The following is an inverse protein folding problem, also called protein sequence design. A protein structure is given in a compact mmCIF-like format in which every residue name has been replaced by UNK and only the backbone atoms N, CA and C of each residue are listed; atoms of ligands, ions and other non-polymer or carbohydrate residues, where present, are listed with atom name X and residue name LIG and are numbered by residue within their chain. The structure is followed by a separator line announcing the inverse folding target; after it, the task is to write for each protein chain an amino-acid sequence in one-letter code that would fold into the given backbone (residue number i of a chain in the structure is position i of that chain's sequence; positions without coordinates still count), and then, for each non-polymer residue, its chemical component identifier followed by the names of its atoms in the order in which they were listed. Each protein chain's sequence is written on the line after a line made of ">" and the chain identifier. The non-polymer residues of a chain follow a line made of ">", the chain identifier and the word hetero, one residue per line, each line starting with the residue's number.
data_IF_243374623068
#
_entry.id   IF_243374623068
#
_cell.length_a   1.000
_cell.length_b   1.000
_cell.length_c   1.000
_cell.angle_alpha   90.00
_cell.angle_beta   90.00
_cell.angle_gamma   90.00
#
_symmetry.space_group_name_H-M   'P 1'
#
loop_
_entity.id
_entity.type
_entity.pdbx_description
1 polymer ?
#
# COMPACT_ATOMS: atom_id res chain seq x y z
N UNK A 1 11.60 -27.21 14.47
CA UNK A 1 11.99 -26.32 12.83
C UNK A 1 12.39 -25.08 13.54
N UNK A 2 13.63 -24.84 12.68
CA UNK A 2 14.18 -23.92 12.53
C UNK A 2 13.83 -23.30 11.15
N UNK A 3 12.90 -22.13 11.59
CA UNK A 3 12.52 -21.03 10.13
C UNK A 3 13.77 -20.10 9.78
N UNK A 4 14.62 -20.39 8.66
CA UNK A 4 14.98 -19.31 8.00
C UNK A 4 14.54 -18.21 7.43
N UNK A 5 14.81 -16.84 8.11
CA UNK A 5 14.65 -15.30 7.38
C UNK A 5 14.82 -15.21 6.11
N UNK A 6 13.86 -15.61 5.17
CA UNK A 6 14.33 -15.03 3.99
C UNK A 6 14.11 -13.54 3.64
N UNK A 7 15.00 -13.04 3.75
CA UNK A 7 14.51 -11.34 3.72
C UNK A 7 14.42 -11.09 2.26
N UNK A 8 13.22 -11.62 2.06
CA UNK A 8 13.08 -11.02 0.48
C UNK A 8 12.07 -9.94 0.32
N UNK A 9 12.38 -8.69 1.17
CA UNK A 9 12.00 -7.14 0.55
C UNK A 9 10.59 -7.48 0.46
N UNK A 10 9.54 -7.38 1.07
CA UNK A 10 8.44 -7.13 1.78
C UNK A 10 8.00 -7.72 3.24
N UNK A 11 8.07 -6.59 4.36
CA UNK A 11 8.27 -7.29 5.36
C UNK A 11 6.62 -8.22 5.63
N UNK A 12 6.60 -9.01 6.23
CA UNK A 12 5.06 -9.85 6.24
C UNK A 12 4.02 -8.92 6.98
N UNK A 13 3.46 -7.90 6.12
CA UNK A 13 2.00 -7.63 6.20
C UNK A 13 1.48 -8.46 6.75
N UNK A 14 0.78 -9.40 6.62
CA UNK A 14 -0.11 -10.63 6.50
C UNK A 14 0.16 -11.07 7.96
N UNK A 15 1.67 -11.30 8.56
CA UNK A 15 2.20 -11.69 9.62
C UNK A 15 1.71 -10.67 10.53
N UNK A 16 1.68 -9.66 10.53
CA UNK A 16 1.11 -8.86 11.47
C UNK A 16 -0.13 -9.01 12.02
N UNK A 17 -0.94 -8.95 10.77
CA UNK A 17 -2.76 -9.40 11.09
C UNK A 17 -2.67 -10.14 11.72
N UNK A 18 -2.45 -11.55 11.03
CA UNK A 18 -2.48 -12.89 11.54
C UNK A 18 -1.96 -13.01 13.12
N UNK A 19 -1.03 -12.39 12.94
CA UNK A 19 -0.84 -12.45 14.90
C UNK A 19 -1.43 -11.80 15.51
N UNK A 20 -2.01 -10.61 15.33
CA UNK A 20 -3.17 -9.96 15.61
C UNK A 20 -4.09 -10.86 16.23
N UNK A 21 -4.65 -11.84 15.18
CA UNK A 21 -6.04 -12.12 15.07
C UNK A 21 -5.78 -13.45 15.74
N UNK A 22 -5.03 -14.05 16.15
CA UNK A 22 -4.39 -15.12 16.49
C UNK A 22 -4.45 -15.12 18.23
N UNK A 23 -3.91 -13.65 18.52
CA UNK A 23 -3.41 -12.75 20.03
C UNK A 23 -5.27 -13.04 20.63
N UNK A 24 -6.07 -12.05 19.63
CA UNK A 24 -7.20 -12.10 19.69
C UNK A 24 -8.10 -13.37 20.09
N UNK A 25 -8.12 -14.51 19.33
CA UNK A 25 -8.70 -15.50 19.52
C UNK A 25 -8.23 -16.09 20.66
N UNK A 26 -7.16 -16.22 20.86
CA UNK A 26 -6.22 -17.12 22.06
C UNK A 26 -6.69 -16.10 23.17
N UNK A 27 -7.06 -14.58 23.76
CA UNK A 27 -7.47 -13.85 24.35
C UNK A 27 -9.38 -14.29 24.53
N UNK A 28 -9.54 -14.10 23.49
CA UNK A 28 -11.06 -14.09 24.06
C UNK A 28 -11.24 -15.79 24.29
N UNK A 29 -10.86 -17.17 23.45
CA UNK A 29 -10.97 -18.37 23.90
C UNK A 29 -10.56 -18.37 25.60
N UNK A 30 -9.51 -18.12 25.95
CA UNK A 30 -9.61 -18.14 27.77
C UNK A 30 -10.47 -17.64 28.64
N UNK A 31 -11.22 -17.04 28.19
CA UNK A 31 -12.61 -16.58 29.13
C UNK A 31 -11.53 -15.46 30.41
N UNK A 32 -10.50 -15.05 29.93
CA UNK A 32 -10.11 -14.50 31.54
C UNK A 32 -9.21 -13.12 30.60
N UNK A 33 -10.47 -12.24 31.89
CA UNK A 33 -10.57 -10.70 31.50
C UNK A 33 -8.43 -10.39 31.68
N UNK A 34 -8.08 -10.69 32.55
CA UNK A 34 -6.63 -10.68 32.92
C UNK A 34 -5.62 -10.82 31.76
N UNK A 35 -6.13 -11.85 31.09
CA UNK A 35 -5.28 -12.29 29.73
C UNK A 35 -5.73 -11.36 28.61
N UNK A 36 -6.51 -11.20 28.85
CA UNK A 36 -6.95 -9.92 27.36
C UNK A 36 -5.94 -8.66 27.76
N UNK A 37 -6.39 -8.22 29.16
CA UNK A 37 -5.61 -7.09 29.25
C UNK A 37 -4.12 -7.25 29.31
N UNK A 38 -3.55 -8.60 29.19
CA UNK A 38 -2.26 -8.68 28.74
C UNK A 38 -1.70 -8.69 27.58
N UNK A 39 -2.29 -8.66 26.27
CA UNK A 39 -2.21 -8.51 24.64
C UNK A 39 -3.01 -7.84 24.71
N UNK A 40 -3.91 -7.02 25.11
CA UNK A 40 -4.63 -5.60 24.43
C UNK A 40 -3.80 -4.79 23.34
N UNK A 41 -2.55 -4.21 24.61
CA UNK A 41 -1.51 -3.77 23.53
C UNK A 41 -0.66 -4.14 22.39
N UNK A 42 0.17 -5.42 22.90
CA UNK A 42 0.34 -6.31 21.51
C UNK A 42 -0.12 -5.91 20.70
N UNK A 43 -1.92 -6.78 20.56
CA UNK A 43 -2.90 -6.83 19.47
C UNK A 43 -2.79 -5.30 18.71
N UNK A 44 -2.98 -4.41 19.45
CA UNK A 44 -3.49 -2.53 18.69
C UNK A 44 -2.29 -2.73 17.99
N UNK A 45 -0.92 -2.60 19.01
CA UNK A 45 0.59 -2.30 18.06
C UNK A 45 0.54 -3.44 16.76
N UNK A 46 -0.04 -4.58 16.91
CA UNK A 46 0.52 -5.39 15.78
C UNK A 46 -0.45 -4.97 14.12
N UNK A 47 -1.53 -4.70 14.83
CA UNK A 47 -2.65 -3.93 13.64
C UNK A 47 -2.25 -2.50 13.28
N UNK A 48 -2.20 -2.14 14.12
CA UNK A 48 -1.45 -0.63 13.71
C UNK A 48 -0.08 -0.93 12.24
N UNK A 49 0.61 -1.82 12.63
CA UNK A 49 2.02 -2.16 11.62
C UNK A 49 1.25 -2.60 10.33
N UNK A 50 0.31 -3.89 10.61
CA UNK A 50 -0.69 -3.77 9.20
C UNK A 50 -0.87 -2.88 8.89
N UNK A 51 -1.49 -2.08 8.82
CA UNK A 51 -2.19 -0.70 8.58
C UNK A 51 -1.23 0.42 8.05
N UNK A 52 0.12 0.59 8.85
CA UNK A 52 1.28 1.44 7.88
C UNK A 52 1.91 0.82 7.20
N UNK A 53 2.13 -0.63 6.61
CA UNK A 53 2.90 -1.23 5.95
C UNK A 53 1.67 -1.45 5.08
N UNK A 54 0.89 -1.72 4.84
CA UNK A 54 -0.08 -1.91 4.26
C UNK A 54 -0.40 -0.41 3.13
N UNK A 55 -0.27 0.73 3.68
CA UNK A 55 -0.41 1.97 3.29
C UNK A 55 0.96 2.06 2.34
N UNK A 56 1.76 1.96 2.81
CA UNK A 56 3.24 2.54 2.09
C UNK A 56 3.59 1.09 1.04
N UNK A 57 3.26 0.20 1.42
CA UNK A 57 3.27 -1.19 0.31
C UNK A 57 2.36 -0.39 -0.75
N UNK A 58 1.35 -0.28 -0.85
CA UNK A 58 0.41 0.43 -1.98
C UNK A 58 0.77 1.39 -2.60
N UNK A 59 1.54 2.47 -1.76
CA UNK A 59 1.66 3.37 -2.27
C UNK A 59 3.40 3.41 -2.96
N UNK A 60 4.00 2.65 -2.38
CA UNK A 60 5.60 2.43 -3.01
C UNK A 60 5.22 1.59 -4.60
N UNK A 61 4.25 0.74 -4.42
CA UNK A 61 4.07 -0.12 -5.38
C UNK A 61 3.35 0.52 -6.95
N UNK A 62 2.19 1.78 -6.81
CA UNK A 62 1.28 2.14 -7.39
C UNK A 62 1.26 3.65 -7.70
N UNK A 63 1.67 4.34 -6.79
CA UNK A 63 2.26 5.59 -7.35
C UNK A 63 2.94 5.80 -8.41
N UNK A 64 2.86 6.88 -9.29
CA UNK A 64 3.42 7.66 -10.69
C UNK A 64 4.14 7.96 -10.46
N UNK A 65 4.92 8.71 -8.60
CA UNK A 65 5.81 9.27 -8.59
C UNK A 65 7.15 8.51 -8.96
N UNK A 66 8.34 9.09 -8.87
CA UNK A 66 9.66 8.32 -9.28
C UNK A 66 9.72 8.17 -7.91
N UNK A 67 10.72 6.83 -7.74
CA UNK A 67 11.32 5.92 -6.51
C UNK A 67 11.66 6.62 -5.40
N UNK A 68 12.64 7.84 -5.83
CA UNK A 68 13.35 8.69 -5.08
C UNK A 68 12.28 9.63 -4.28
N UNK A 69 11.10 9.98 -4.79
CA UNK A 69 10.13 10.81 -4.35
C UNK A 69 9.03 10.31 -3.41
N UNK A 70 8.70 8.59 -3.66
CA UNK A 70 7.83 7.71 -3.30
C UNK A 70 9.10 7.20 -1.43
N UNK A 71 9.94 7.26 -1.67
CA UNK A 71 10.85 6.72 -0.52
C UNK A 71 10.81 7.74 0.36
N UNK A 72 11.13 9.39 -0.21
CA UNK A 72 11.42 10.42 0.29
C UNK A 72 9.97 10.60 1.40
N UNK A 73 8.68 10.45 0.52
CA UNK A 73 7.57 10.93 1.07
C UNK A 73 7.11 9.54 2.04
N UNK A 74 7.59 8.59 2.16
CA UNK A 74 7.53 7.61 3.44
C UNK A 74 7.83 7.82 4.20
N UNK A 75 9.75 8.67 3.93
CA UNK A 75 10.32 8.84 5.35
C UNK A 75 9.50 10.12 6.28
N UNK A 76 8.91 11.27 5.24
CA UNK A 76 8.52 11.86 6.27
C UNK A 76 7.67 12.17 6.45
N UNK A 77 6.61 11.00 6.29
CA UNK A 77 5.42 10.25 6.28
C UNK A 77 5.53 9.69 7.97
N UNK A 78 6.96 9.29 8.24
CA UNK A 78 7.29 8.59 9.40
C UNK A 78 6.26 7.49 9.86
N UNK A 79 6.09 7.75 10.89
CA UNK A 79 4.41 6.70 11.52
C UNK A 79 3.03 7.39 11.31
N UNK A 80 3.06 8.52 10.27
CA UNK A 80 1.99 8.68 10.16
C UNK A 80 0.67 8.54 9.31
N UNK A 81 -0.03 7.68 9.82
CA UNK A 81 -0.63 6.72 8.89
C UNK A 81 -1.76 7.98 7.74
N UNK A 82 -2.26 9.34 8.37
CA UNK A 82 -2.56 10.41 8.02
C UNK A 82 -2.46 10.62 6.79
N UNK A 83 -0.76 11.76 6.82
CA UNK A 83 0.10 11.59 5.82
C UNK A 83 -0.06 11.12 4.42
N UNK A 84 0.33 9.46 5.60
CA UNK A 84 0.70 8.47 4.24
C UNK A 84 -0.79 7.70 3.48
N UNK A 85 -1.88 8.20 3.90
CA UNK A 85 -3.13 7.86 3.55
C UNK A 85 -3.63 9.00 2.52
N UNK A 86 -3.21 10.24 2.63
CA UNK A 86 -3.68 11.02 1.74
C UNK A 86 -2.71 10.97 0.58
N UNK A 87 -1.83 10.93 0.69
CA UNK A 87 -0.74 10.24 -0.46
C UNK A 87 -1.57 8.90 -1.37
N UNK A 88 -1.88 8.17 -0.79
CA UNK A 88 -2.08 7.13 -1.23
C UNK A 88 -3.81 7.09 -1.99
N UNK A 89 -4.94 7.72 -1.41
CA UNK A 89 -5.92 8.09 -1.68
C UNK A 89 -6.08 8.40 -3.08
N UNK A 90 -5.70 9.30 -3.57
CA UNK A 90 -5.72 9.62 -5.09
C UNK A 90 -5.40 8.86 -5.92
N UNK A 91 -4.33 7.77 -5.78
CA UNK A 91 -3.85 7.00 -6.55
C UNK A 91 -5.13 5.95 -6.60
N UNK A 92 -6.33 5.68 -5.09
CA UNK A 92 -7.04 4.60 -5.23
C UNK A 92 -8.43 5.09 -5.57
N UNK A 93 -8.98 6.64 -5.60
CA UNK A 93 -9.69 7.41 -6.16
C UNK A 93 -9.71 7.33 -7.84
N UNK A 94 -8.59 7.66 -8.18
CA UNK A 94 -8.13 7.59 -10.09
C UNK A 94 -8.37 5.85 -10.84
N UNK A 95 -8.16 4.94 -10.02
CA UNK A 95 -8.54 3.35 -9.84
C UNK A 95 -9.76 3.15 -10.09
N UNK A 96 -10.52 3.65 -9.12
CA UNK A 96 -12.10 3.43 -9.21
C UNK A 96 -13.14 3.94 -10.49
N UNK A 97 -13.49 2.88 -10.92
CA UNK A 97 -14.28 2.88 -12.01
C UNK A 97 -16.07 3.68 -11.56
N UNK A 98 -16.29 3.14 -10.80
CA UNK A 98 -17.98 3.56 -10.19
C UNK A 98 -17.41 4.56 -8.82
N UNK A 99 -19.05 5.14 -8.80
CA UNK A 99 -18.87 5.97 -7.58
C UNK A 99 -19.05 4.92 -6.19
N UNK A 100 -19.52 3.85 -5.83
CA UNK A 100 -19.66 2.85 -5.18
C UNK A 100 -18.08 2.18 -4.51
N UNK A 101 -17.19 2.37 -5.16
CA UNK A 101 -15.87 2.05 -4.74
C UNK A 101 -15.19 3.92 -4.71
N UNK A 102 -15.57 4.21 -5.04
CA UNK A 102 -14.97 6.19 -4.26
C UNK A 102 -15.36 5.94 -3.24
N UNK A 103 -16.92 5.60 -2.79
CA UNK A 103 -17.28 6.10 -1.40
C UNK A 103 -16.82 4.60 -0.56
N UNK A 104 -16.36 3.61 -1.35
CA UNK A 104 -15.66 2.50 -0.41
C UNK A 104 -14.28 3.03 0.31
N UNK A 105 -13.56 3.51 -0.85
CA UNK A 105 -12.31 4.28 -0.19
C UNK A 105 -12.56 5.22 1.29
N UNK A 106 -13.77 5.98 0.93
CA UNK A 106 -14.26 7.08 2.05
C UNK A 106 -14.43 6.68 3.16
N UNK A 107 -14.91 5.40 3.19
CA UNK A 107 -15.36 4.38 4.39
C UNK A 107 -14.04 3.81 5.23
N UNK A 108 -13.44 3.54 4.38
CA UNK A 108 -12.13 3.11 4.73
C UNK A 108 -11.09 4.02 5.53
N UNK A 109 -11.12 5.07 5.45
CA UNK A 109 -10.60 6.57 5.19
C UNK A 109 -10.67 6.55 6.93
N UNK A 110 -12.18 6.64 7.45
CA UNK A 110 -12.96 6.62 8.73
C UNK A 110 -12.39 5.57 9.80
N UNK A 111 -11.55 4.59 9.46
CA UNK A 111 -11.32 3.21 10.01
C UNK A 111 -9.98 4.05 10.35
N UNK A 112 -8.81 3.96 9.26
CA UNK A 112 -7.30 4.57 9.43
C UNK A 112 -7.44 5.84 10.42
N UNK A 113 -8.43 6.73 9.88
CA UNK A 113 -8.40 8.04 10.49
C UNK A 113 -8.67 7.49 12.83
N UNK A 114 -9.19 7.04 13.35
CA UNK A 114 -9.61 6.15 14.13
C UNK A 114 -8.55 6.03 15.10
N UNK A 115 -7.83 4.83 13.94
CA UNK A 115 -6.78 4.26 14.46
C UNK A 115 -5.38 5.45 14.50
N UNK A 116 -5.38 6.26 14.00
CA UNK A 116 -4.37 7.19 13.57
C UNK A 116 -4.81 8.24 14.79
N UNK A 117 -6.21 8.41 15.48
CA UNK A 117 -6.19 9.67 16.07
C UNK A 117 -6.10 9.30 17.25
N UNK A 118 -5.78 7.82 17.33
CA UNK A 118 -5.47 7.17 18.93
C UNK A 118 -4.13 6.88 19.02
N UNK A 119 -3.29 6.45 17.92
CA UNK A 119 -2.01 6.23 18.28
C UNK A 119 -1.48 7.06 16.92
N UNK A 120 -0.86 8.25 17.30
CA UNK A 120 -0.16 9.42 15.93
C UNK A 120 0.91 8.52 15.45
N UNK A 121 1.52 8.52 16.64
CA UNK A 121 3.05 8.25 16.45
C UNK A 121 4.04 7.14 16.44
N UNK A 122 2.70 5.71 16.90
CA UNK A 122 3.25 4.34 17.40
C UNK A 122 3.45 4.64 18.63
N UNK A 123 3.41 5.47 19.54
CA UNK A 123 4.16 5.33 21.18
C UNK A 123 2.53 4.57 22.08
N UNK A 124 1.54 4.81 21.68
CA UNK A 124 0.49 4.75 22.92
C UNK A 124 0.70 3.37 23.34
N UNK A 125 0.72 2.02 22.28
CA UNK A 125 0.38 1.02 22.67
C UNK A 125 1.79 0.24 23.68
N UNK A 126 2.86 1.25 23.11
CA UNK A 126 4.32 0.75 23.82
C UNK A 126 4.73 1.75 25.08
N UNK A 127 4.24 2.67 25.32
CA UNK A 127 5.18 3.34 26.32
C UNK A 127 3.38 4.15 27.40
N UNK A 128 3.94 3.94 28.67
CA UNK A 128 2.94 4.83 29.78
C UNK A 128 3.18 6.08 29.04
N UNK A 129 4.40 6.65 28.98
CA UNK A 129 4.74 8.24 28.73
C UNK A 129 5.03 8.29 27.24
N UNK A 130 4.64 10.09 27.28
CA UNK A 130 5.17 10.16 26.31
C UNK A 130 6.83 11.00 26.09
N UNK A 131 7.42 11.11 24.85
CA UNK A 131 9.09 11.97 25.03
C UNK A 131 8.46 13.36 25.99
N UNK A 132 7.64 14.33 26.12
CA UNK A 132 7.71 14.94 27.05
C UNK A 132 7.21 14.77 28.47
N UNK A 133 7.37 12.79 29.01
CA UNK A 133 6.91 12.58 30.38
C UNK A 133 4.99 12.61 30.35
N UNK A 134 4.49 13.28 29.59
CA UNK A 134 3.27 13.20 29.53
C UNK A 134 2.16 11.36 29.89
N UNK A 135 1.19 11.46 30.32
CA UNK A 135 0.99 10.08 30.67
C UNK A 135 0.00 10.11 28.71
N UNK A 136 0.56 8.96 28.18
CA UNK A 136 -0.45 8.29 27.01
C UNK A 136 -2.02 7.86 27.39
N UNK A 137 -2.03 7.28 28.33
CA UNK A 137 -3.55 6.89 28.70
C UNK A 137 -4.13 7.81 29.99
N UNK A 138 -5.09 8.48 29.64
CA UNK A 138 -6.06 8.90 30.98
C UNK A 138 -7.21 8.25 31.10
N UNK A 139 -7.15 7.37 32.06
CA UNK A 139 -8.42 7.17 32.47
C UNK A 139 -8.67 5.28 32.58
N UNK A 140 -9.97 4.82 32.54
CA UNK A 140 -10.68 3.85 32.14
C UNK A 140 -10.83 3.80 30.73
N UNK A 141 -10.26 2.98 29.90
CA UNK A 141 -11.08 3.18 28.19
C UNK A 141 -11.26 1.61 27.61
N UNK A 142 -12.30 1.32 27.03
CA UNK A 142 -12.69 0.09 26.74
C UNK A 142 -12.94 -0.04 25.14
N UNK A 143 -12.47 -1.20 24.52
CA UNK A 143 -12.33 -1.72 23.48
C UNK A 143 -13.13 -2.54 23.18
N UNK A 144 -13.76 -2.49 22.22
CA UNK A 144 -14.94 -4.24 21.51
C UNK A 144 -13.60 -4.51 20.83
N UNK A 145 -12.83 -5.56 20.82
CA UNK A 145 -11.83 -6.58 20.19
C UNK A 145 -12.52 -7.05 19.44
N UNK A 146 -13.57 -7.68 19.58
CA UNK A 146 -14.37 -8.38 18.21
C UNK A 146 -14.69 -7.26 17.34
N UNK A 147 -15.39 -6.15 17.44
CA UNK A 147 -15.59 -5.53 16.63
C UNK A 147 -14.57 -4.81 15.66
N UNK A 148 -13.08 -5.05 16.60
CA UNK A 148 -12.19 -4.33 16.29
C UNK A 148 -11.77 -5.15 14.94
N UNK A 149 -11.78 -6.56 15.39
CA UNK A 149 -10.73 -7.94 14.38
C UNK A 149 -11.68 -7.82 13.35
N UNK A 150 -13.08 -7.61 13.07
CA UNK A 150 -14.10 -7.52 11.89
C UNK A 150 -13.71 -6.24 11.46
N UNK A 151 -13.05 -5.43 11.87
CA UNK A 151 -12.99 -4.30 10.88
C UNK A 151 -11.61 -4.07 10.16
N UNK A 152 -10.67 -4.84 11.09
CA UNK A 152 -9.12 -5.49 10.43
C UNK A 152 -8.86 -6.39 9.41
N UNK A 153 -10.20 -6.82 9.28
CA UNK A 153 -11.04 -8.00 8.41
C UNK A 153 -11.14 -7.32 6.92
N UNK A 154 -12.05 -6.42 7.32
CA UNK A 154 -12.14 -5.52 6.22
C UNK A 154 -11.36 -4.49 5.48
N UNK A 155 -10.37 -3.89 6.09
CA UNK A 155 -9.32 -3.65 5.85
C UNK A 155 -8.59 -4.40 4.75
N UNK A 156 -8.10 -5.64 5.26
CA UNK A 156 -7.19 -6.51 4.79
C UNK A 156 -7.87 -6.96 3.05
N UNK A 157 -8.70 -7.02 3.82
CA UNK A 157 -9.81 -7.45 2.21
C UNK A 157 -9.60 -6.23 1.01
N UNK A 158 -10.38 -4.60 1.71
CA UNK A 158 -9.73 -4.16 0.82
C UNK A 158 -8.43 -3.78 0.38
N UNK A 159 -7.99 -3.67 1.09
CA UNK A 159 -6.13 -3.58 0.70
C UNK A 159 -5.65 -4.57 -0.26
N UNK A 160 -6.14 -5.64 -0.32
CA UNK A 160 -6.03 -7.00 -0.94
C UNK A 160 -6.91 -6.71 -2.53
N UNK A 161 -8.01 -6.27 -2.34
CA UNK A 161 -8.78 -6.21 -3.30
C UNK A 161 -8.26 -4.52 -4.28
N UNK A 162 -7.51 -3.91 -3.66
CA UNK A 162 -6.52 -2.42 -4.01
C UNK A 162 -5.67 -3.07 -4.82
N UNK A 163 -4.69 -4.18 -4.28
CA UNK A 163 -3.86 -4.30 -4.64
C UNK A 163 -4.17 -5.11 -6.18
N UNK A 164 -4.57 -5.98 -6.02
CA UNK A 164 -5.29 -7.20 -7.13
C UNK A 164 -5.66 -5.61 -8.53
N UNK A 165 -6.55 -4.81 -8.07
CA UNK A 165 -7.19 -3.88 -9.40
C UNK A 165 -6.08 -3.37 -9.75
N UNK A 166 -5.27 -2.78 -8.84
CA UNK A 166 -3.98 -1.60 -9.51
C UNK A 166 -3.03 -2.46 -9.85
N UNK A 167 -2.65 -3.60 -9.63
CA UNK A 167 -1.66 -4.78 -10.23
C UNK A 167 -1.99 -4.85 -11.70
N UNK A 168 -3.44 -4.94 -11.63
CA UNK A 168 -4.58 -5.15 -13.50
C UNK A 168 -3.90 -3.78 -14.28
N UNK A 169 -4.43 -2.62 -13.71
CA UNK A 169 -4.35 -1.63 -13.99
C UNK A 169 -2.81 -1.41 -14.78
N UNK A 170 -2.14 -1.21 -13.78
CA UNK A 170 -0.13 -1.30 -13.75
C UNK A 170 0.12 -2.24 -15.27
N UNK A 171 -0.08 -3.30 -15.21
CA UNK A 171 0.31 -4.69 -16.11
C UNK A 171 -0.47 -3.99 -17.80
N UNK A 172 -1.34 -3.61 -17.68
CA UNK A 172 -2.12 -3.13 -19.01
C UNK A 172 -1.48 -2.04 -19.14
N UNK A 173 -1.11 -0.93 -18.65
CA UNK A 173 -0.54 0.59 -18.85
C UNK A 173 0.77 -0.27 -19.96
N UNK A 174 1.75 -1.28 -19.09
CA UNK A 174 3.23 -1.81 -19.20
C UNK A 174 2.66 -2.40 -20.78
N UNK A 175 1.91 -3.22 -20.62
CA UNK A 175 1.18 -3.79 -21.77
C UNK A 175 1.10 -2.87 -23.63
N UNK A 176 -0.08 -1.49 -23.23
CA UNK A 176 0.18 -0.93 -23.61
C UNK A 176 1.06 0.37 -24.73
N UNK A 177 1.79 0.27 -23.32
CA UNK A 177 3.08 0.84 -23.81
C UNK A 177 4.39 0.53 -24.43
N UNK A 178 4.24 -1.13 -24.57
CA UNK A 178 5.45 -1.63 -25.02
C UNK A 178 4.97 -1.95 -26.46
N UNK A 179 3.48 -2.13 -26.87
CA UNK A 179 2.69 -2.06 -28.18
C UNK A 179 2.76 -0.96 -28.55
N UNK A 180 2.76 0.01 -28.10
CA UNK A 180 2.82 1.52 -29.03
C UNK A 180 4.67 1.86 -29.45
N UNK A 181 5.13 1.61 -28.29
CA UNK A 181 6.69 1.32 -28.95
C UNK A 181 7.11 1.11 -30.18
N UNK A 182 6.68 -0.57 -30.29
CA UNK A 182 6.96 -1.53 -31.17
C UNK A 182 6.26 -1.08 -32.22
N UNK A 183 5.04 -0.72 -32.70
CA UNK A 183 4.66 0.41 -33.67
C UNK A 183 5.53 1.89 -34.01
N UNK A 184 5.75 2.64 -33.39
CA UNK A 184 6.72 3.55 -33.24
C UNK A 184 7.85 3.16 -34.12
N UNK A 185 8.60 1.87 -34.01
CA UNK A 185 9.83 1.21 -34.21
C UNK A 185 9.76 0.82 -35.51
N UNK A 186 8.51 0.33 -35.40
CA UNK A 186 8.28 -0.03 -37.01
C UNK A 186 7.92 0.78 -38.41
N UNK A 187 7.06 1.82 -38.05
CA UNK A 187 6.94 2.50 -38.51
C UNK A 187 7.89 3.75 -39.00
N UNK A 188 8.87 3.99 -38.13
CA UNK A 188 10.22 4.83 -38.40
C UNK A 188 11.36 3.92 -39.12
N UNK A 189 11.22 2.62 -38.79
CA UNK A 189 12.01 1.44 -39.55
C UNK A 189 11.58 1.76 -41.01
N UNK A 190 10.51 1.63 -40.99
CA UNK A 190 9.59 1.70 -42.48
C UNK A 190 9.64 3.05 -43.45
N UNK A 191 9.77 4.03 -42.60
CA UNK A 191 9.94 5.75 -43.36
C UNK A 191 11.62 5.76 -43.41
N UNK A 192 12.41 5.09 -42.11
CA UNK A 192 14.11 5.05 -42.82
C UNK A 192 14.35 3.94 -44.04
N UNK A 193 13.70 3.05 -44.10
CA UNK A 193 13.95 2.29 -45.60
C UNK A 193 13.40 2.89 -46.86
N UNK A 194 11.85 3.27 -47.24
CA UNK A 194 11.92 3.95 -47.70
C UNK A 194 13.16 5.09 -48.18
N UNK A 195 12.98 6.07 -47.84
CA UNK A 195 13.90 7.03 -47.72
C UNK A 195 15.22 6.70 -48.52
N UNK A 196 15.80 6.10 -47.66
CA UNK A 196 17.00 4.78 -48.43
C UNK A 196 17.15 4.28 -50.02
N UNK A 197 15.40 4.03 -49.94
CA UNK A 197 15.62 3.40 -51.31
C UNK A 197 15.30 4.48 -52.25
N UNK A 198 14.42 5.27 -51.78
CA UNK A 198 14.43 6.73 -53.08
C UNK A 198 15.84 6.93 -53.48
N UNK A 199 16.50 7.47 -52.70
CA UNK A 199 17.37 8.33 -52.56
C UNK A 199 19.04 7.20 -53.19
N UNK A 200 18.84 5.60 -52.86
CA UNK A 200 19.46 5.04 -53.70
C UNK A 200 19.28 4.80 -55.00
N UNK A 201 17.54 4.96 -56.05
CA UNK A 201 17.34 4.80 -56.72
C UNK A 201 17.79 5.66 -57.37
N UNK A 202 17.47 7.23 -57.26
CA UNK A 202 17.91 8.37 -57.69
C UNK A 202 19.62 8.52 -57.82
N UNK A 203 20.53 7.95 -56.99
CA UNK A 203 21.93 8.23 -57.54
C UNK A 203 22.13 7.40 -58.81
N UNK A 204 21.29 5.92 -58.66
CA UNK A 204 21.40 5.02 -59.92
C UNK A 204 20.78 5.70 -61.39
N UNK A 205 19.92 5.97 -61.18
CA UNK A 205 19.41 6.60 -62.30
C UNK A 205 20.27 8.09 -63.10
N UNK A 206 21.16 8.81 -61.82
CA UNK A 206 22.19 10.15 -62.35
C UNK A 206 23.28 9.26 -62.39
N UNK A 207 24.00 7.87 -62.40
CA UNK A 207 25.15 7.23 -62.89
C UNK A 207 24.85 6.10 -64.08
N UNK A 208 23.64 5.94 -64.53
CA UNK A 208 23.31 5.51 -65.99
C UNK A 208 23.32 6.37 -67.63
N UNK A 209 23.86 7.88 -67.22
CA UNK A 209 24.09 8.73 -68.23
C UNK A 209 25.59 9.20 -68.66
#
# INVERSE_FOLDING_TARGET
>A
MVGGILVHNFMDIKGYKDSADKLVEYALGSKRISILDTFIFPILFLYRQFIELSLKSLYLEYSDEQMSDKIQTIKQASHNLSSMWNKLKPVLIDASDTQEEKKLVLSVESYIMQYHSYDKNSFKFRYPIDKNNNPLLKGEERLDIVNLKDRMTELDNFFGGADGKLGSIKEWKYEQEQYLREIEAEMKAEYEAEMKAEYEAEMRANMDW
#
